data_IF_493471336428
#
_entry.id   IF_493471336428
#
_cell.length_a   1.000
_cell.length_b   1.000
_cell.length_c   1.000
_cell.angle_alpha   90.00
_cell.angle_beta   90.00
_cell.angle_gamma   90.00
#
_symmetry.space_group_name_H-M   'P 1'
#
loop_
_entity.id
_entity.type
_entity.pdbx_description
1 polymer ?
#
# COMPACT_ATOMS: atom_id res chain seq x y z
N UNK A 1 5.49 -0.72 -30.39
CA UNK A 1 5.91 0.28 -29.28
C UNK A 1 5.91 1.47 -29.28
N UNK A 2 5.94 2.34 -30.47
CA UNK A 2 5.60 3.95 -30.27
C UNK A 2 4.24 3.97 -29.85
N UNK A 3 3.04 3.74 -30.70
CA UNK A 3 1.87 3.91 -29.67
C UNK A 3 1.64 3.51 -28.49
N UNK A 4 2.39 2.69 -27.68
CA UNK A 4 2.43 2.51 -26.31
C UNK A 4 2.89 3.36 -25.47
N UNK A 5 4.56 3.90 -26.05
CA UNK A 5 4.89 5.41 -25.10
C UNK A 5 4.08 6.58 -25.47
N UNK A 6 3.47 6.61 -26.71
CA UNK A 6 2.60 7.36 -27.08
C UNK A 6 0.93 8.08 -26.05
N UNK A 7 0.52 6.31 -25.64
CA UNK A 7 -0.47 6.13 -24.82
C UNK A 7 -0.23 6.32 -23.38
N UNK A 8 1.30 5.85 -22.82
CA UNK A 8 1.96 6.48 -21.33
C UNK A 8 1.74 8.24 -21.27
N UNK A 9 2.78 8.63 -22.11
CA UNK A 9 3.01 10.08 -21.96
C UNK A 9 1.15 10.84 -22.04
N UNK A 10 0.24 10.35 -23.32
CA UNK A 10 -1.19 10.94 -23.11
C UNK A 10 -2.05 11.20 -21.44
N UNK A 11 -1.36 10.16 -20.76
CA UNK A 11 -1.99 9.90 -19.34
C UNK A 11 -1.00 10.30 -18.89
N UNK A 12 0.35 10.35 -19.11
CA UNK A 12 0.88 11.59 -17.65
C UNK A 12 1.38 12.56 -18.04
N UNK A 13 1.16 13.34 -18.92
CA UNK A 13 1.23 14.49 -19.30
C UNK A 13 0.51 15.44 -18.30
N UNK A 14 -1.07 14.87 -18.82
CA UNK A 14 -2.21 16.10 -17.38
C UNK A 14 -1.44 16.28 -16.28
N UNK A 15 -1.25 14.73 -15.86
CA UNK A 15 -1.18 14.67 -14.08
C UNK A 15 0.31 15.83 -13.89
N UNK A 16 1.19 15.47 -14.59
CA UNK A 16 2.62 16.61 -14.76
C UNK A 16 2.27 17.63 -14.68
N UNK A 17 1.58 18.12 -15.51
CA UNK A 17 1.16 19.67 -15.83
C UNK A 17 -0.03 20.14 -14.40
N UNK A 18 -0.71 19.22 -14.13
CA UNK A 18 -1.67 19.23 -12.81
C UNK A 18 -1.04 19.28 -11.75
N UNK A 19 0.04 19.02 -11.32
CA UNK A 19 1.10 19.04 -10.00
C UNK A 19 2.47 19.77 -10.12
N UNK A 20 2.39 20.40 -11.56
CA UNK A 20 3.11 22.02 -11.21
C UNK A 20 2.51 22.65 -11.05
N UNK A 21 1.08 22.96 -11.80
CA UNK A 21 0.61 24.27 -11.59
C UNK A 21 -0.11 24.27 -10.03
N UNK A 22 0.12 23.05 -9.65
CA UNK A 22 -0.20 23.32 -8.10
C UNK A 22 0.74 23.30 -6.93
N UNK A 23 2.13 23.66 -7.72
CA UNK A 23 4.09 23.87 -7.43
C UNK A 23 4.14 22.74 -6.21
N UNK A 24 3.62 21.21 -6.30
CA UNK A 24 3.86 20.03 -5.65
C UNK A 24 4.74 19.09 -6.70
N UNK A 25 4.93 19.45 -7.72
CA UNK A 25 5.52 18.60 -8.54
C UNK A 25 6.98 17.95 -7.72
N UNK A 26 7.85 18.54 -7.45
CA UNK A 26 8.79 18.06 -6.54
C UNK A 26 8.44 16.85 -5.49
N UNK A 27 7.82 17.33 -5.05
CA UNK A 27 6.90 16.03 -3.76
C UNK A 27 6.34 14.85 -4.58
N UNK A 28 5.58 15.09 -5.71
CA UNK A 28 4.94 14.47 -6.53
C UNK A 28 6.37 13.23 -6.99
N UNK A 29 7.51 13.86 -7.40
CA UNK A 29 8.70 13.13 -8.04
C UNK A 29 9.39 12.59 -6.58
N UNK A 30 9.26 12.83 -5.44
CA UNK A 30 10.01 12.52 -4.44
C UNK A 30 9.28 11.35 -4.07
N UNK A 31 7.87 11.51 -4.00
CA UNK A 31 6.79 10.29 -3.29
C UNK A 31 6.47 9.21 -4.17
N UNK A 32 6.85 9.42 -5.26
CA UNK A 32 6.75 8.10 -6.77
C UNK A 32 7.88 7.33 -7.34
N UNK A 33 8.73 8.29 -6.46
CA UNK A 33 10.23 7.45 -7.49
C UNK A 33 11.23 7.44 -5.88
N UNK A 34 12.28 8.99 -5.64
CA UNK A 34 13.09 8.69 -4.48
C UNK A 34 12.29 7.96 -3.12
N UNK A 35 11.38 8.28 -3.00
CA UNK A 35 10.83 7.38 -1.70
C UNK A 35 10.98 5.78 -1.57
N UNK A 36 10.53 5.36 -2.64
CA UNK A 36 9.99 4.08 -3.41
C UNK A 36 11.13 3.46 -3.29
N UNK A 37 12.79 4.27 -3.78
CA UNK A 37 14.10 4.15 -4.03
C UNK A 37 14.34 3.72 -2.17
N UNK A 38 14.05 4.34 -1.47
CA UNK A 38 14.77 4.76 -0.40
C UNK A 38 14.11 3.52 0.36
N UNK A 39 13.00 2.92 0.27
CA UNK A 39 11.92 1.99 0.86
C UNK A 39 12.35 0.78 0.33
N UNK A 40 13.26 0.67 -1.16
CA UNK A 40 13.15 -0.78 -1.36
C UNK A 40 14.67 -1.49 -0.96
N UNK A 41 15.43 -0.02 -0.64
CA UNK A 41 16.98 -0.34 -0.07
C UNK A 41 17.05 -0.54 1.58
N UNK A 42 15.94 -0.56 2.26
CA UNK A 42 15.61 -0.92 3.39
C UNK A 42 15.18 -2.00 3.85
N UNK A 43 14.12 -2.39 2.74
CA UNK A 43 13.21 -3.51 3.59
C UNK A 43 14.07 -4.32 3.28
N UNK A 44 13.74 -5.82 4.45
CA UNK A 44 14.11 -7.08 4.42
C UNK A 44 13.13 -7.45 3.60
N UNK A 45 13.59 -8.56 3.09
CA UNK A 45 13.24 -9.87 2.12
C UNK A 45 12.42 -10.11 3.13
N UNK A 46 10.71 -10.62 2.89
CA UNK A 46 9.93 -11.14 3.86
C UNK A 46 10.19 -12.78 3.92
N UNK A 47 10.72 -13.41 3.19
CA UNK A 47 10.95 -14.53 2.96
C UNK A 47 11.90 -14.86 4.59
N UNK A 48 13.01 -13.82 5.00
CA UNK A 48 13.69 -14.60 5.97
C UNK A 48 13.05 -14.58 7.30
N UNK A 49 11.58 -14.20 7.23
CA UNK A 49 10.95 -14.62 8.46
C UNK A 49 9.50 -15.26 8.74
N UNK A 50 9.39 -15.58 7.05
CA UNK A 50 7.84 -16.65 6.63
C UNK A 50 8.36 -17.83 7.29
N UNK A 51 6.89 -18.34 8.11
CA UNK A 51 6.70 -19.74 8.51
C UNK A 51 6.03 -20.84 7.56
N UNK A 52 5.63 -21.58 7.88
CA UNK A 52 5.34 -22.69 6.76
C UNK A 52 3.53 -22.28 6.77
N UNK A 53 3.03 -21.57 7.27
CA UNK A 53 2.02 -20.96 6.65
C UNK A 53 1.57 -19.50 6.23
N UNK A 54 2.69 -18.86 5.84
CA UNK A 54 2.91 -18.08 5.10
C UNK A 54 3.45 -17.98 4.08
N UNK A 55 4.23 -19.61 3.88
CA UNK A 55 4.42 -19.86 2.78
C UNK A 55 3.19 -20.28 2.07
N UNK A 56 2.54 -21.01 2.49
CA UNK A 56 0.90 -21.47 2.24
C UNK A 56 0.14 -20.47 1.57
N UNK A 57 0.16 -19.73 2.42
CA UNK A 57 -0.96 -18.53 1.77
C UNK A 57 -0.27 -17.84 0.89
N UNK A 58 1.28 -17.36 0.50
CA UNK A 58 1.97 -17.13 -0.39
C UNK A 58 1.37 -18.02 -1.70
N UNK A 59 1.78 -19.26 -1.78
CA UNK A 59 1.45 -20.01 -2.56
C UNK A 59 -0.36 -19.95 -3.11
N UNK A 60 -1.28 -19.61 -2.47
CA UNK A 60 -2.46 -19.46 -2.63
C UNK A 60 -2.45 -18.10 -3.20
N UNK A 61 -2.28 -17.20 -2.68
CA UNK A 61 -2.50 -16.00 -3.21
C UNK A 61 -1.64 -15.58 -4.46
N UNK A 62 -0.73 -15.90 -4.95
CA UNK A 62 0.49 -15.90 -5.83
C UNK A 62 0.12 -17.17 -7.03
N UNK A 63 -0.53 -17.52 -6.70
CA UNK A 63 -0.91 -18.41 -7.86
C UNK A 63 -0.90 -17.91 -9.57
N UNK A 64 -1.18 -17.33 -9.16
CA UNK A 64 -1.14 -16.28 -10.79
C UNK A 64 0.38 -16.34 -11.17
N UNK A 65 0.89 -15.62 -10.32
CA UNK A 65 2.71 -15.30 -10.44
C UNK A 65 2.87 -16.44 -10.97
N UNK A 66 3.13 -17.95 -10.12
CA UNK A 66 3.09 -18.70 -11.10
C UNK A 66 2.78 -19.68 -12.21
N UNK A 67 1.39 -18.93 -12.52
CA UNK A 67 0.70 -19.23 -14.30
C UNK A 67 1.87 -18.36 -14.97
N UNK A 68 2.41 -17.14 -14.82
CA UNK A 68 2.91 -16.47 -15.56
C UNK A 68 3.95 -17.35 -16.07
N UNK A 69 5.11 -17.35 -14.92
CA UNK A 69 6.29 -18.59 -15.17
C UNK A 69 6.01 -19.71 -16.02
N UNK A 70 4.75 -20.31 -16.28
CA UNK A 70 4.22 -21.58 -16.75
C UNK A 70 4.14 -20.98 -17.96
N UNK A 71 3.47 -19.92 -18.43
CA UNK A 71 3.03 -19.57 -19.39
C UNK A 71 4.21 -18.79 -20.33
N UNK A 72 5.16 -18.32 -20.00
CA UNK A 72 6.79 -18.29 -20.49
C UNK A 72 7.44 -19.88 -20.67
N UNK A 73 6.95 -20.62 -19.98
CA UNK A 73 7.29 -22.24 -20.55
C UNK A 73 6.71 -22.62 -21.76
N UNK A 74 5.86 -22.20 -22.15
CA UNK A 74 4.89 -22.92 -22.67
C UNK A 74 4.68 -22.16 -24.10
N UNK A 75 5.10 -20.54 -24.18
CA UNK A 75 5.51 -19.63 -25.37
C UNK A 75 6.75 -20.37 -25.61
N UNK A 76 7.86 -20.71 -24.97
CA UNK A 76 9.12 -21.24 -25.52
C UNK A 76 8.84 -22.44 -26.24
N UNK A 77 7.52 -23.19 -25.85
CA UNK A 77 7.77 -24.99 -26.41
C UNK A 77 7.09 -24.48 -27.60
N UNK A 78 6.20 -23.63 -27.69
CA UNK A 78 5.21 -22.93 -29.18
C UNK A 78 6.26 -22.34 -30.18
N UNK A 79 7.55 -21.72 -29.88
CA UNK A 79 8.18 -20.98 -30.86
C UNK A 79 7.58 -19.71 -30.78
N UNK A 80 6.79 -19.31 -29.86
CA UNK A 80 5.82 -18.09 -29.75
C UNK A 80 7.33 -17.08 -29.10
N UNK A 81 7.94 -16.44 -29.43
CA UNK A 81 9.08 -15.74 -28.82
C UNK A 81 8.44 -14.76 -28.44
N UNK A 82 8.06 -13.49 -29.41
CA UNK A 82 7.54 -12.65 -28.96
C UNK A 82 6.72 -12.30 -27.24
N UNK A 83 5.60 -13.83 -27.60
CA UNK A 83 4.50 -13.60 -25.86
C UNK A 83 6.09 -14.05 -25.19
N UNK A 84 7.03 -15.06 -25.07
CA UNK A 84 8.00 -15.29 -24.31
C UNK A 84 8.63 -14.42 -23.69
N UNK A 85 9.09 -13.72 -24.80
CA UNK A 85 10.06 -12.58 -23.79
C UNK A 85 8.41 -11.63 -23.12
N UNK A 86 7.19 -11.60 -23.64
CA UNK A 86 6.81 -10.15 -22.56
C UNK A 86 6.47 -11.59 -21.11
N UNK A 87 5.87 -12.66 -21.43
CA UNK A 87 6.26 -13.41 -19.91
C UNK A 87 7.41 -13.55 -19.50
N UNK A 88 8.59 -13.62 -19.60
CA UNK A 88 9.97 -13.35 -18.84
C UNK A 88 10.02 -11.46 -18.31
N UNK A 89 9.99 -10.48 -19.07
CA UNK A 89 9.91 -9.60 -18.55
C UNK A 89 8.94 -9.44 -17.42
N UNK A 90 7.87 -9.79 -17.92
CA UNK A 90 6.73 -9.87 -16.43
C UNK A 90 7.32 -10.49 -15.74
N UNK A 91 7.17 -11.66 -15.46
CA UNK A 91 7.88 -12.39 -14.49
C UNK A 91 8.93 -12.22 -13.85
N UNK A 92 10.03 -11.08 -14.19
CA UNK A 92 11.28 -10.85 -14.03
C UNK A 92 10.97 -9.36 -13.30
N UNK A 93 9.60 -8.45 -13.63
CA UNK A 93 9.83 -7.65 -12.98
C UNK A 93 8.78 -7.68 -11.42
N UNK A 94 7.96 -8.90 -11.65
CA UNK A 94 6.75 -9.13 -10.91
C UNK A 94 7.78 -10.19 -9.39
N UNK A 95 8.96 -10.51 -9.99
CA UNK A 95 9.99 -11.43 -9.20
C UNK A 95 11.16 -10.26 -8.45
N UNK A 96 11.29 -9.35 -8.60
CA UNK A 96 11.90 -8.57 -8.40
C UNK A 96 11.15 -7.49 -6.93
N UNK A 97 9.96 -6.94 -8.01
CA UNK A 97 8.85 -6.37 -6.79
C UNK A 97 8.89 -7.37 -5.46
N UNK A 98 8.26 -9.06 -5.77
CA UNK A 98 8.06 -9.60 -5.01
C UNK A 98 9.22 -9.91 -3.83
N UNK A 99 10.26 -10.35 -4.11
CA UNK A 99 11.38 -10.27 -3.64
C UNK A 99 12.15 -9.27 -3.40
N UNK A 100 11.93 -8.11 -3.66
CA UNK A 100 12.61 -7.00 -2.42
C UNK A 100 12.23 -6.19 -1.67
N UNK A 101 11.11 -6.61 -1.27
CA UNK A 101 10.49 -5.23 -0.20
C UNK A 101 9.28 -6.90 0.39
N UNK A 102 8.31 -5.92 0.84
CA UNK A 102 6.92 -6.52 1.88
C UNK A 102 6.32 -7.14 0.87
N UNK A 103 5.98 -8.57 0.88
CA UNK A 103 4.50 -8.90 0.11
C UNK A 103 3.59 -8.63 -0.11
N UNK A 104 3.36 -7.21 -0.42
CA UNK A 104 1.51 -6.71 0.10
C UNK A 104 0.57 -7.57 -0.87
N UNK A 105 -0.38 -7.47 -0.14
CA UNK A 105 -1.66 -8.63 -1.08
C UNK A 105 -1.67 -8.10 -2.21
N UNK A 106 -2.13 -7.04 -2.63
CA UNK A 106 -2.33 -6.02 -4.01
C UNK A 106 -0.89 -6.06 -4.97
N UNK A 107 0.06 -6.94 -4.78
CA UNK A 107 0.59 -7.25 -5.84
C UNK A 107 0.26 -8.08 -7.02
N UNK A 108 0.02 -9.08 -6.25
CA UNK A 108 -0.70 -10.28 -7.83
C UNK A 108 -1.94 -9.43 -8.76
N UNK A 109 -2.26 -8.10 -8.54
CA UNK A 109 -3.23 -7.54 -9.54
C UNK A 109 -1.92 -7.08 -10.43
N UNK A 110 -0.98 -6.90 -10.05
CA UNK A 110 -0.20 -6.72 -11.55
C UNK A 110 0.25 -7.66 -12.37
N UNK A 111 -0.23 -9.16 -11.97
CA UNK A 111 -0.21 -9.90 -12.87
C UNK A 111 -1.80 -10.25 -13.87
N UNK A 112 -2.64 -9.64 -13.32
CA UNK A 112 -3.94 -9.54 -14.28
C UNK A 112 -4.10 -9.84 -15.17
N UNK A 113 -3.23 -8.32 -16.07
CA UNK A 113 -3.39 -8.52 -17.61
C UNK A 113 -2.76 -9.62 -18.06
N UNK A 114 -1.64 -10.21 -17.62
CA UNK A 114 -0.86 -11.16 -18.21
C UNK A 114 -1.78 -12.46 -17.82
N UNK A 115 -2.73 -12.59 -16.88
CA UNK A 115 -3.61 -13.87 -17.04
C UNK A 115 -4.24 -13.80 -18.01
N UNK A 116 -5.04 -12.56 -18.44
CA UNK A 116 -5.94 -12.62 -19.62
C UNK A 116 -5.08 -13.47 -20.91
N UNK A 117 -3.72 -13.09 -20.79
CA UNK A 117 -3.20 -13.78 -22.28
C UNK A 117 -3.12 -15.05 -22.01
N UNK A 118 -2.76 -15.81 -21.14
CA UNK A 118 -2.63 -17.04 -20.40
C UNK A 118 -3.77 -17.79 -21.13
N UNK A 119 -5.25 -17.26 -20.48
CA UNK A 119 -6.78 -17.61 -20.60
C UNK A 119 -6.64 -18.08 -22.08
N UNK A 120 -6.36 -16.51 -22.99
CA UNK A 120 -6.24 -17.04 -24.58
C UNK A 120 -5.37 -18.18 -25.07
N UNK A 121 -3.76 -18.51 -24.42
CA UNK A 121 -3.55 -19.10 -24.73
C UNK A 121 -3.98 -21.00 -24.40
N UNK A 122 -4.97 -20.97 -23.39
CA UNK A 122 -5.54 -21.76 -22.65
C UNK A 122 -6.75 -22.35 -23.91
N UNK A 123 -7.43 -21.10 -24.23
CA UNK A 123 -8.62 -21.46 -24.86
C UNK A 123 -7.95 -22.25 -26.63
N UNK A 124 -7.21 -21.82 -26.79
CA UNK A 124 -6.68 -21.81 -28.55
C UNK A 124 -5.32 -23.52 -28.28
N UNK A 125 -5.67 -24.18 -27.18
CA UNK A 125 -4.89 -25.43 -27.26
C UNK A 125 -5.92 -26.32 -27.58
N UNK A 126 -5.37 -27.40 -28.43
CA UNK A 126 -5.94 -28.19 -29.28
C UNK A 126 -6.65 -29.11 -28.44
N UNK A 127 -6.02 -30.04 -27.41
CA UNK A 127 -6.61 -30.78 -26.64
C UNK A 127 -7.44 -30.24 -26.00
N UNK A 128 -8.55 -30.12 -26.12
CA UNK A 128 -9.53 -29.36 -25.24
C UNK A 128 -9.80 -29.85 -23.75
N UNK A 129 -9.82 -31.89 -23.74
CA UNK A 129 -9.72 -31.81 -22.05
C UNK A 129 -8.72 -30.79 -20.85
N UNK A 130 -7.50 -31.02 -21.66
CA UNK A 130 -6.35 -30.58 -21.12
C UNK A 130 -7.08 -28.71 -20.65
N UNK A 131 -7.40 -28.03 -22.20
CA UNK A 131 -7.89 -26.80 -21.68
C UNK A 131 -8.92 -26.34 -20.71
N UNK A 132 -10.17 -27.59 -20.26
CA UNK A 132 -11.05 -27.50 -19.95
C UNK A 132 -10.86 -27.42 -18.67
N UNK A 133 -9.84 -28.68 -18.02
CA UNK A 133 -8.90 -28.98 -16.61
C UNK A 133 -8.28 -27.84 -16.22
N UNK A 134 -7.69 -27.09 -17.22
CA UNK A 134 -6.82 -25.93 -17.08
C UNK A 134 -7.54 -24.87 -16.26
N UNK A 135 -8.51 -24.26 -17.08
CA UNK A 135 -9.70 -23.27 -17.06
C UNK A 135 -9.87 -23.53 -15.69
N UNK A 136 -10.74 -24.80 -15.26
CA UNK A 136 -11.37 -25.53 -13.80
C UNK A 136 -10.63 -24.96 -12.96
N UNK A 137 -9.62 -25.26 -13.09
CA UNK A 137 -8.11 -25.07 -11.90
C UNK A 137 -7.80 -23.25 -11.56
N UNK A 138 -8.15 -22.90 -12.78
CA UNK A 138 -7.83 -21.15 -12.52
C UNK A 138 -9.15 -20.87 -11.91
N UNK A 139 -10.35 -20.57 -12.31
CA UNK A 139 -11.57 -20.44 -11.96
C UNK A 139 -11.50 -20.60 -10.15
N UNK A 140 -10.97 -22.43 -9.96
CA UNK A 140 -11.52 -22.50 -8.75
C UNK A 140 -10.26 -21.61 -8.14
N UNK A 141 -9.02 -21.46 -8.10
CA UNK A 141 -8.32 -20.85 -8.24
C UNK A 141 -8.72 -19.30 -7.41
N UNK A 142 -9.36 -18.52 -8.23
CA UNK A 142 -9.96 -17.57 -8.00
C UNK A 142 -11.00 -17.20 -7.45
N UNK A 143 -12.07 -18.21 -7.34
CA UNK A 143 -13.22 -18.45 -6.22
C UNK A 143 -12.14 -18.16 -4.82
N UNK A 144 -11.43 -19.44 -4.63
CA UNK A 144 -10.71 -19.30 -3.46
C UNK A 144 -9.82 -17.74 -2.84
N UNK A 145 -9.55 -17.07 -3.80
CA UNK A 145 -8.85 -16.02 -3.36
C UNK A 145 -9.85 -15.01 -3.37
N UNK A 146 -11.23 -14.46 -3.58
CA UNK A 146 -12.26 -13.94 -3.53
C UNK A 146 -12.55 -14.48 -2.26
N UNK A 147 -13.13 -15.79 -1.76
CA UNK A 147 -13.51 -15.73 -0.43
C UNK A 147 -13.06 -15.62 0.39
N UNK A 148 -11.06 -15.44 0.51
CA UNK A 148 -10.21 -15.01 1.55
C UNK A 148 -10.37 -13.52 1.26
N UNK A 149 -10.42 -12.74 0.28
CA UNK A 149 -10.40 -11.32 0.56
C UNK A 149 -11.41 -11.02 0.85
N UNK A 150 -12.91 -11.61 0.72
CA UNK A 150 -14.50 -11.39 1.37
C UNK A 150 -14.14 -11.47 2.98
N UNK A 151 -13.40 -12.32 3.36
CA UNK A 151 -13.59 -12.28 4.97
C UNK A 151 -12.40 -11.42 5.38
N UNK A 152 -11.37 -10.97 4.88
CA UNK A 152 -10.35 -10.22 5.19
C UNK A 152 -11.13 -8.84 5.30
N UNK A 153 -11.95 -8.42 4.25
CA UNK A 153 -12.56 -7.24 4.56
C UNK A 153 -13.88 -7.02 5.39
N UNK A 154 -14.39 -8.26 5.53
CA UNK A 154 -15.71 -8.10 6.53
C UNK A 154 -14.88 -8.36 7.84
N UNK A 155 -13.34 -8.61 8.52
CA UNK A 155 -13.21 -8.32 9.27
C UNK A 155 -12.38 -7.04 9.91
N UNK A 156 -11.85 -5.95 8.62
CA UNK A 156 -11.56 -4.98 8.45
C UNK A 156 -12.40 -4.07 8.75
N UNK A 157 -14.04 -4.56 8.21
CA UNK A 157 -15.22 -3.56 8.08
C UNK A 157 -15.67 -3.25 9.77
N UNK A 158 -15.50 -4.70 10.34
CA UNK A 158 -15.91 -5.22 11.85
C UNK A 158 -14.55 -4.38 13.05
N UNK A 159 -13.74 -4.53 12.62
CA UNK A 159 -12.63 -3.40 13.38
C UNK A 159 -12.36 -2.43 13.29
N UNK A 160 -12.90 -1.85 11.86
CA UNK A 160 -13.27 -0.37 11.76
C UNK A 160 -13.77 0.29 12.53
N UNK A 161 -14.83 -0.34 12.73
CA UNK A 161 -16.48 0.01 13.49
C UNK A 161 -15.90 0.32 15.12
N UNK A 162 -15.23 -0.92 15.33
CA UNK A 162 -15.24 -0.63 16.73
C UNK A 162 -14.21 0.75 16.96
N UNK A 163 -12.86 0.90 16.29
CA UNK A 163 -12.19 1.53 16.49
C UNK A 163 -12.75 3.10 16.32
N UNK A 164 -13.93 3.64 15.46
CA UNK A 164 -14.10 4.73 15.13
C UNK A 164 -15.09 5.25 16.40
N UNK A 165 -15.65 3.84 17.39
CA UNK A 165 -16.32 4.63 18.49
C UNK A 165 -15.26 5.08 19.66
N UNK A 166 -14.06 4.80 19.74
CA UNK A 166 -13.01 5.14 20.27
C UNK A 166 -12.59 6.23 19.82
N UNK A 167 -12.60 6.87 18.48
CA UNK A 167 -12.02 8.15 18.40
C UNK A 167 -12.95 9.01 18.32
N UNK A 168 -14.26 8.72 18.28
CA UNK A 168 -15.52 9.85 18.75
C UNK A 168 -15.56 10.26 19.70
N UNK A 169 -14.87 9.86 21.13
CA UNK A 169 -15.29 10.31 22.31
C UNK A 169 -13.66 11.18 22.37
N UNK A 170 -12.33 10.62 21.60
CA UNK A 170 -11.76 11.81 21.68
C UNK A 170 -11.37 13.05 21.28
N UNK A 171 -12.14 12.74 19.90
CA UNK A 171 -12.65 14.06 18.69
C UNK A 171 -13.55 14.57 19.55
N UNK A 172 -14.67 14.38 20.27
CA UNK A 172 -15.65 15.13 20.66
C UNK A 172 -14.92 16.07 21.58
N UNK A 173 -13.79 15.70 22.29
CA UNK A 173 -13.14 16.54 23.10
C UNK A 173 -12.66 17.79 23.03
N UNK A 174 -12.00 18.24 21.55
CA UNK A 174 -11.47 18.84 20.64
C UNK A 174 -12.24 19.84 19.61
N UNK A 175 -12.38 21.21 20.49
CA UNK A 175 -13.34 22.13 20.11
C UNK A 175 -13.00 22.49 18.49
N UNK A 176 -14.33 22.54 17.66
CA UNK A 176 -14.64 22.65 16.05
C UNK A 176 -13.33 23.55 16.27
N UNK A 177 -13.37 24.83 16.51
CA UNK A 177 -12.39 25.81 15.93
C UNK A 177 -10.48 25.07 15.91
N UNK A 178 -10.24 24.52 16.70
CA UNK A 178 -9.15 23.67 16.96
C UNK A 178 -8.69 22.40 16.00
N UNK A 179 -9.98 22.19 15.27
CA UNK A 179 -9.46 20.74 14.57
C UNK A 179 -8.82 20.90 13.27
N UNK A 180 -8.70 22.40 12.88
CA UNK A 180 -7.42 22.31 11.77
C UNK A 180 -6.21 22.34 12.42
N UNK A 181 -5.66 22.40 13.67
CA UNK A 181 -4.80 22.46 13.95
C UNK A 181 -4.21 20.96 14.54
N UNK A 182 -5.44 19.68 14.25
CA UNK A 182 -5.26 18.42 14.72
C UNK A 182 -4.47 17.57 13.96
N UNK A 183 -3.67 16.26 14.65
CA UNK A 183 -2.77 15.35 13.85
C UNK A 183 -3.33 14.14 14.18
N UNK A 184 -3.59 13.02 13.63
CA UNK A 184 -3.98 12.00 14.61
C UNK A 184 -1.97 11.26 13.52
N UNK A 185 -1.11 11.04 14.95
CA UNK A 185 0.44 10.84 14.45
C UNK A 185 0.11 8.97 14.95
N UNK A 186 0.39 8.22 14.38
CA UNK A 186 0.81 6.50 14.59
C UNK A 186 0.33 5.56 13.45
N UNK A 187 -0.64 4.86 13.79
CA UNK A 187 -0.48 3.48 12.45
C UNK A 187 -1.71 3.89 11.19
N UNK A 188 -1.58 2.96 10.64
CA UNK A 188 -2.76 2.32 9.48
C UNK A 188 -4.08 2.78 9.50
N UNK A 189 -4.58 2.87 10.94
CA UNK A 189 -5.78 3.45 11.29
C UNK A 189 -6.81 4.13 11.34
N UNK A 190 -5.55 5.27 11.16
CA UNK A 190 -5.66 7.00 11.56
C UNK A 190 -6.71 7.21 9.86
N UNK A 191 -5.84 6.42 8.50
CA UNK A 191 -6.82 7.04 7.32
C UNK A 191 -7.79 7.38 7.20
N UNK A 192 -8.75 6.65 8.08
CA UNK A 192 -10.17 6.63 7.82
C UNK A 192 -11.36 7.64 8.84
N UNK A 193 -9.78 7.85 10.01
CA UNK A 193 -10.54 8.87 10.73
C UNK A 193 -10.34 10.38 10.43
N UNK A 194 -9.84 11.00 9.01
CA UNK A 194 -10.01 12.00 8.43
C UNK A 194 -10.75 12.24 7.98
N UNK A 195 -11.53 10.93 6.83
CA UNK A 195 -13.01 10.67 6.23
C UNK A 195 -14.08 10.94 7.23
N UNK A 196 -13.92 10.06 7.86
CA UNK A 196 -15.26 9.77 9.10
C UNK A 196 -15.86 11.10 9.85
N UNK A 197 -14.67 11.96 10.85
CA UNK A 197 -15.08 13.45 10.93
C UNK A 197 -14.75 14.52 10.25
N UNK A 198 -14.73 13.92 9.26
CA UNK A 198 -14.61 15.57 7.94
C UNK A 198 -13.68 16.61 8.61
N UNK A 199 -12.36 15.82 8.76
CA UNK A 199 -11.24 16.32 9.49
C UNK A 199 -10.27 16.55 7.90
N UNK A 200 -9.55 17.80 7.48
CA UNK A 200 -8.49 18.10 6.76
C UNK A 200 -7.05 17.58 7.49
N UNK A 201 -6.31 16.60 7.20
CA UNK A 201 -5.09 16.87 7.42
C UNK A 201 -4.19 17.89 7.23
N UNK A 202 -2.95 18.24 8.94
CA UNK A 202 -2.54 19.73 9.01
C UNK A 202 -1.53 19.63 7.85
N UNK A 203 -0.83 18.32 7.80
CA UNK A 203 0.44 18.28 7.55
C UNK A 203 0.60 16.91 6.31
N UNK A 204 1.47 16.90 5.39
CA UNK A 204 1.52 16.47 4.40
C UNK A 204 1.42 14.53 4.81
N UNK A 205 2.23 14.21 6.04
CA UNK A 205 2.07 12.56 6.55
C UNK A 205 1.24 12.90 7.55
N UNK A 206 0.14 11.93 6.76
CA UNK A 206 -1.28 12.18 7.50
C UNK A 206 -1.41 10.64 8.29
N UNK A 207 -0.77 9.48 8.14
CA UNK A 207 -0.48 8.00 8.21
C UNK A 207 0.81 7.89 8.35
N UNK A 208 0.80 6.85 9.40
CA UNK A 208 2.38 5.87 9.10
C UNK A 208 3.42 6.32 9.33
N UNK A 209 3.15 7.58 10.17
CA UNK A 209 4.50 8.84 9.92
C UNK A 209 6.01 7.98 10.69
N UNK A 210 5.89 6.99 11.68
CA UNK A 210 6.80 6.24 12.52
C UNK A 210 7.56 5.33 10.82
N UNK A 211 6.98 4.35 10.68
CA UNK A 211 7.41 3.69 9.42
C UNK A 211 8.00 4.76 8.33
N UNK A 212 7.74 5.72 7.69
CA UNK A 212 7.46 6.71 6.91
C UNK A 212 9.19 6.85 7.35
N UNK A 213 9.25 7.06 8.55
CA UNK A 213 10.31 8.23 9.26
C UNK A 213 11.52 7.01 9.61
N UNK A 214 10.90 5.82 9.50
CA UNK A 214 12.45 4.76 9.56
C UNK A 214 12.77 4.77 7.98
N UNK A 215 12.30 4.90 7.18
CA UNK A 215 13.04 4.67 5.65
C UNK A 215 14.06 6.10 5.14
N UNK A 216 13.12 7.25 5.81
CA UNK A 216 14.06 8.37 5.10
C UNK A 216 14.20 9.33 6.29
N UNK A 217 15.52 9.78 6.30
CA UNK A 217 16.10 10.49 7.46
C UNK A 217 15.35 12.26 6.96
N UNK A 218 14.86 12.35 5.63
CA UNK A 218 14.01 13.43 5.35
C UNK A 218 12.73 13.67 5.78
N UNK A 219 11.92 12.70 5.73
CA UNK A 219 10.58 12.44 6.49
C UNK A 219 10.60 12.68 7.73
N UNK A 220 11.81 12.17 8.68
CA UNK A 220 11.93 11.79 10.05
C UNK A 220 12.39 13.65 10.65
N UNK A 221 13.28 14.10 9.53
CA UNK A 221 13.27 15.18 9.95
C UNK A 221 12.15 16.21 9.93
N UNK A 222 11.34 16.46 8.77
CA UNK A 222 10.61 17.34 7.99
C UNK A 222 9.27 16.76 9.33
N UNK A 223 8.93 15.67 10.21
CA UNK A 223 7.68 15.55 10.99
C UNK A 223 8.49 15.98 12.10
N UNK A 224 9.84 15.76 12.66
CA UNK A 224 10.15 16.28 13.80
C UNK A 224 9.59 17.50 13.71
N UNK A 225 10.43 18.75 12.94
CA UNK A 225 10.07 20.27 12.96
C UNK A 225 9.17 20.68 12.68
N UNK A 226 8.16 19.93 12.32
CA UNK A 226 6.96 20.13 11.83
C UNK A 226 5.59 20.15 13.70
N UNK A 227 6.54 18.99 14.40
CA UNK A 227 6.00 19.13 15.67
C UNK A 227 6.44 20.28 16.70
N UNK A 228 7.93 20.40 16.52
CA UNK A 228 8.66 21.25 17.24
C UNK A 228 8.13 22.82 17.01
N UNK A 229 7.62 23.15 15.77
CA UNK A 229 7.39 24.72 15.61
C UNK A 229 5.96 24.76 16.66
N UNK A 230 5.55 23.85 17.06
CA UNK A 230 3.85 23.79 17.82
C UNK A 230 2.82 24.52 17.39
N UNK A 231 2.80 24.74 15.99
CA UNK A 231 1.66 24.94 15.07
C UNK A 231 0.57 24.06 15.40
N UNK A 232 0.92 22.33 15.66
CA UNK A 232 -0.45 21.77 15.80
C UNK A 232 -0.66 21.78 17.51
N UNK A 233 -2.20 21.75 17.36
CA UNK A 233 -2.49 21.99 18.89
C UNK A 233 -2.92 20.38 19.70
N UNK A 234 -3.47 19.86 18.75
CA UNK A 234 -3.96 18.30 19.55
C UNK A 234 -3.33 17.38 18.48
N UNK A 235 -2.90 16.82 18.98
CA UNK A 235 -2.46 14.96 18.67
C UNK A 235 -2.70 13.77 19.21
N UNK A 236 -3.58 13.14 18.40
CA UNK A 236 -4.06 11.85 18.45
C UNK A 236 -3.15 10.41 18.41
N UNK A 237 -2.81 9.69 19.05
CA UNK A 237 -1.49 8.96 19.20
C UNK A 237 -1.70 7.20 19.05
N UNK A 238 -1.30 6.25 18.87
CA UNK A 238 -1.44 5.42 19.05
C UNK A 238 -0.55 4.77 19.79
N UNK A 239 0.26 5.01 20.20
CA UNK A 239 1.75 4.90 21.15
C UNK A 239 2.98 4.96 20.10
N UNK A 240 2.82 5.14 19.39
CA UNK A 240 3.71 4.53 18.29
C UNK A 240 4.42 6.11 17.90
N UNK A 241 5.19 6.69 18.50
CA UNK A 241 5.85 8.14 18.75
C UNK A 241 7.34 8.50 18.97
N UNK A 242 7.93 7.47 18.75
CA UNK A 242 9.37 7.31 18.82
C UNK A 242 10.24 8.75 18.08
N UNK A 243 9.66 9.43 17.04
CA UNK A 243 10.35 10.42 16.12
C UNK A 243 10.13 11.48 17.09
N UNK A 244 8.96 11.60 17.83
CA UNK A 244 8.64 12.88 18.69
C UNK A 244 7.87 12.86 20.07
N UNK A 245 8.91 11.74 20.72
CA UNK A 245 8.49 11.37 22.06
C UNK A 245 9.14 12.47 22.90
N UNK A 246 10.06 12.95 22.64
CA UNK A 246 10.89 13.96 23.34
C UNK A 246 9.88 15.51 22.87
N UNK A 247 9.43 15.64 21.98
CA UNK A 247 8.74 16.64 22.09
C UNK A 247 7.12 16.73 22.40
N UNK A 248 6.79 15.41 22.42
CA UNK A 248 5.28 15.66 23.16
C UNK A 248 5.58 15.47 24.78
N UNK A 249 6.58 15.32 24.88
CA UNK A 249 7.21 15.71 26.75
C UNK A 249 7.35 16.77 27.08
N UNK A 250 8.20 17.40 26.14
CA UNK A 250 8.07 18.89 26.56
C UNK A 250 7.22 20.10 26.30
N UNK A 251 6.45 19.70 25.26
CA UNK A 251 5.34 20.64 25.17
C UNK A 251 3.91 20.28 24.87
N UNK A 252 3.66 19.19 24.96
CA UNK A 252 2.46 18.81 25.32
C UNK A 252 2.03 18.10 26.48
N UNK A 253 0.43 17.83 26.80
CA UNK A 253 0.35 17.35 28.13
C UNK A 253 -0.74 16.42 27.78
N UNK A 254 -0.38 15.13 28.34
CA UNK A 254 -1.63 13.69 27.62
C UNK A 254 -3.03 14.49 28.27
N UNK A 255 -3.95 15.03 27.44
CA UNK A 255 -5.52 15.08 27.77
C UNK A 255 -6.26 14.71 28.16
N UNK A 256 -6.50 13.28 27.43
CA UNK A 256 -7.84 12.15 27.60
C UNK A 256 -6.78 11.14 27.18
N UNK A 257 -7.43 9.65 27.03
CA UNK A 257 -7.13 8.34 26.48
C UNK A 257 -8.43 7.31 27.21
N UNK A 258 -7.96 7.00 25.44
CA UNK A 258 -9.31 5.54 25.35
C UNK A 258 -8.79 4.19 24.83
N UNK A 259 -8.60 3.02 25.49
CA UNK A 259 -7.79 2.24 25.28
C UNK A 259 -6.19 2.54 24.97
N UNK A 260 -5.66 2.28 24.17
CA UNK A 260 -4.47 2.65 23.57
C UNK A 260 -4.15 3.60 23.24
N UNK A 261 -5.25 4.35 22.64
CA UNK A 261 -5.44 5.58 21.93
C UNK A 261 -5.09 6.66 23.13
N UNK A 262 -4.10 8.03 23.10
CA UNK A 262 -3.90 8.66 23.61
C UNK A 262 -4.11 10.22 23.05
N UNK A 263 -4.75 11.28 23.72
CA UNK A 263 -5.24 12.62 23.00
C UNK A 263 -4.27 13.68 23.61
N UNK A 264 -3.19 14.35 23.10
CA UNK A 264 -2.44 15.21 23.83
C UNK A 264 -2.63 16.79 23.29
N UNK A 265 -2.64 17.61 24.26
CA UNK A 265 -2.84 19.17 23.57
C UNK A 265 -1.59 19.94 23.85
N UNK A 266 -1.52 20.94 23.21
CA UNK A 266 0.08 21.74 23.49
C UNK A 266 0.11 22.47 24.35
N UNK A 267 0.60 22.43 25.38
CA UNK A 267 1.20 23.35 27.05
C UNK A 267 0.39 25.01 26.55
#
# INVERSE_FOLDING_TARGET
MCSFLIGCLLISVPFIIYFYEKGCLSEFVYSTFTYNVEYLKKMQPWIKGADLMDIAKFLIVYFVYFCVGAAALFALWRKAYVLFSFYVLSFAIESYLFFSGASFVQYPAVCLPQLVFLLNEICLLENKKVADRLMKLIVMQMIVVICIGMIQINRAVEKCQDTNKSYEKLIAEIPITERNSFVAYGGNQFKELYLYFDLIPYYKYFVIQEWHAGFSETVRNDIYETFMKGDVKWILTDGNTSVIDDVLRQRYEQYDMVGHYSLFRLR
#
